data_IF_683972006364
#
_entry.id   IF_683972006364
#
_cell.length_a   1.000
_cell.length_b   1.000
_cell.length_c   1.000
_cell.angle_alpha   90.00
_cell.angle_beta   90.00
_cell.angle_gamma   90.00
#
_symmetry.space_group_name_H-M   'P 1'
#
loop_
_entity.id
_entity.type
_entity.pdbx_description
1 polymer ?
#
# COMPACT_ATOMS: atom_id res chain seq x y z
N UNK A 1 6.19 34.46 -10.31
CA UNK A 1 6.38 32.58 -10.78
C UNK A 1 5.38 32.03 -9.57
N UNK A 2 4.54 31.40 -10.43
CA UNK A 2 4.06 30.06 -8.92
C UNK A 2 5.38 29.64 -8.07
N UNK A 3 5.46 29.65 -6.65
CA UNK A 3 6.33 29.18 -5.89
C UNK A 3 5.44 27.65 -5.96
N UNK A 4 6.76 26.66 -5.72
CA UNK A 4 6.45 24.98 -5.97
C UNK A 4 6.39 25.13 -4.50
N UNK A 5 5.43 24.47 -3.77
CA UNK A 5 4.92 23.70 -2.16
C UNK A 5 6.05 22.62 -2.28
N UNK A 6 6.86 22.26 -1.62
CA UNK A 6 7.23 20.97 -1.43
C UNK A 6 6.77 19.64 -0.64
N UNK A 7 6.90 18.63 -1.24
CA UNK A 7 6.00 17.10 -0.66
C UNK A 7 6.53 17.10 0.75
N UNK A 8 6.28 16.51 1.99
CA UNK A 8 6.66 16.10 3.21
C UNK A 8 7.00 14.23 2.56
N UNK A 9 7.67 13.87 3.85
CA UNK A 9 8.14 12.45 3.77
C UNK A 9 6.68 11.94 3.58
N UNK A 10 5.76 11.91 4.48
CA UNK A 10 4.54 11.13 4.33
C UNK A 10 3.84 11.06 3.11
N UNK A 11 3.38 12.47 2.73
CA UNK A 11 3.27 12.33 1.26
C UNK A 11 4.17 12.03 0.10
N UNK A 12 4.98 11.88 0.69
CA UNK A 12 6.42 11.04 -0.67
C UNK A 12 5.64 9.91 -1.19
N UNK A 13 5.82 8.86 0.58
CA UNK A 13 5.48 7.74 0.74
C UNK A 13 4.08 7.34 0.52
N UNK A 14 2.86 8.28 0.63
CA UNK A 14 1.65 7.94 0.41
C UNK A 14 1.45 7.76 -1.17
N UNK A 15 2.45 8.75 -2.29
CA UNK A 15 2.03 8.71 -3.25
C UNK A 15 2.71 7.52 -4.03
N UNK A 16 3.61 7.11 -3.57
CA UNK A 16 4.29 5.31 -3.79
C UNK A 16 2.88 4.64 -4.02
N UNK A 17 2.44 4.23 -2.99
CA UNK A 17 1.37 3.99 -2.51
C UNK A 17 0.25 4.04 -3.20
N UNK A 18 -0.04 5.42 -3.63
CA UNK A 18 -1.29 5.67 -4.51
C UNK A 18 -0.77 5.52 -5.94
N UNK A 19 0.67 5.85 -6.38
CA UNK A 19 1.21 4.94 -8.03
C UNK A 19 0.56 3.47 -7.94
N UNK A 20 1.23 2.53 -7.04
CA UNK A 20 1.36 1.08 -6.94
C UNK A 20 -0.27 0.51 -7.16
N UNK A 21 -1.05 1.60 -6.62
CA UNK A 21 -2.49 0.99 -6.80
C UNK A 21 -3.06 1.76 -7.99
N UNK A 22 -2.50 1.87 -9.25
CA UNK A 22 -3.20 2.60 -10.07
C UNK A 22 -4.01 3.44 -10.27
N UNK A 23 -3.50 4.70 -8.95
CA UNK A 23 -4.29 5.49 -9.46
C UNK A 23 -5.72 5.71 -8.56
N UNK A 24 -5.99 4.39 -8.40
CA UNK A 24 -7.49 4.03 -7.41
C UNK A 24 -8.01 4.57 -6.14
N UNK A 25 -8.51 5.41 -6.14
CA UNK A 25 -8.70 6.34 -4.95
C UNK A 25 -9.17 5.62 -3.77
N UNK A 26 -10.55 4.09 -4.01
CA UNK A 26 -10.96 3.61 -3.10
C UNK A 26 -10.00 2.44 -2.93
N UNK A 27 -8.91 1.58 -3.77
CA UNK A 27 -7.82 1.12 -3.22
C UNK A 27 -6.71 1.61 -2.60
N UNK A 28 -6.20 2.73 -2.84
CA UNK A 28 -5.39 3.96 -2.06
C UNK A 28 -5.83 4.07 -0.25
N UNK A 29 -7.04 4.51 -0.34
CA UNK A 29 -7.65 4.45 1.07
C UNK A 29 -7.39 3.52 1.89
N UNK A 30 -8.04 2.09 1.33
CA UNK A 30 -8.02 1.03 1.99
C UNK A 30 -6.44 0.63 2.09
N UNK A 31 -5.43 0.65 0.88
CA UNK A 31 -3.53 0.35 1.30
C UNK A 31 -3.88 1.33 2.35
N UNK A 32 -3.79 2.86 2.58
CA UNK A 32 -2.78 3.60 3.52
C UNK A 32 -3.70 3.74 5.10
N UNK A 33 -5.01 2.94 4.51
CA UNK A 33 -5.53 2.46 6.66
C UNK A 33 -4.38 1.51 6.93
N UNK A 34 -3.80 0.05 5.93
CA UNK A 34 -3.39 -0.85 6.34
C UNK A 34 -1.94 -0.56 6.64
N UNK A 35 -1.40 0.59 5.84
CA UNK A 35 0.33 0.41 5.67
C UNK A 35 0.59 1.80 6.56
N UNK A 36 -0.43 2.77 6.46
CA UNK A 36 0.38 3.96 7.07
C UNK A 36 1.34 4.56 6.50
N UNK A 37 2.80 4.64 7.54
CA UNK A 37 3.91 4.90 7.09
C UNK A 37 4.91 3.74 7.57
N UNK A 38 4.49 2.18 7.32
CA UNK A 38 4.73 1.24 8.13
C UNK A 38 5.59 0.91 6.73
N UNK A 39 7.34 0.78 6.83
CA UNK A 39 7.52 0.46 5.21
C UNK A 39 7.63 -1.74 5.52
N UNK A 40 7.96 -2.22 6.71
CA UNK A 40 7.18 -3.73 6.36
C UNK A 40 6.22 -3.83 5.83
N UNK A 41 4.94 -3.26 6.49
CA UNK A 41 3.71 -3.57 5.48
C UNK A 41 3.73 -2.98 4.31
N UNK A 42 4.01 -1.97 3.52
CA UNK A 42 4.35 -1.29 2.42
C UNK A 42 5.06 -2.69 1.26
N UNK A 43 6.10 -3.07 2.04
CA UNK A 43 6.93 -4.28 0.92
C UNK A 43 5.43 -6.13 1.14
N UNK A 44 5.29 -5.99 2.65
CA UNK A 44 4.10 -6.84 2.45
C UNK A 44 2.83 -6.71 1.14
N UNK A 45 2.47 -5.66 1.34
CA UNK A 45 1.42 -5.17 0.40
C UNK A 45 1.54 -5.45 -0.97
N UNK A 46 3.31 -4.76 -1.65
CA UNK A 46 3.92 -4.87 -2.71
C UNK A 46 3.91 -6.54 -3.10
N UNK A 47 4.25 -7.20 -2.27
CA UNK A 47 4.17 -8.71 -2.50
C UNK A 47 3.46 -9.48 -2.98
N UNK A 48 1.85 -9.60 -1.87
CA UNK A 48 0.51 -9.65 -2.67
C UNK A 48 0.03 -9.01 -3.56
N UNK A 49 -0.02 -7.39 -3.46
CA UNK A 49 -0.51 -6.94 -4.63
C UNK A 49 0.12 -7.40 -6.03
N UNK A 50 1.38 -7.41 -6.08
CA UNK A 50 2.31 -8.04 -7.58
C UNK A 50 1.35 -9.78 -7.92
N UNK A 51 1.59 -10.40 -6.80
CA UNK A 51 0.90 -11.64 -6.92
C UNK A 51 -0.45 -11.96 -7.28
N UNK A 52 -1.29 -11.12 -6.77
CA UNK A 52 -2.82 -10.86 -7.43
C UNK A 52 -3.34 -10.16 -8.99
N UNK A 53 -1.84 -10.51 -9.28
CA UNK A 53 -2.14 -9.32 -10.75
C UNK A 53 -2.52 -9.97 -11.64
N UNK A 54 -3.42 -11.23 -11.76
CA UNK A 54 -4.24 -11.65 -12.29
C UNK A 54 -5.62 -11.09 -12.10
N UNK A 55 -6.27 -10.44 -11.31
CA UNK A 55 -7.20 -9.65 -11.25
C UNK A 55 -7.03 -8.49 -11.59
N UNK A 56 -7.93 -8.18 -12.23
CA UNK A 56 -8.29 -7.16 -13.20
C UNK A 56 -8.53 -5.71 -12.18
N UNK A 57 -9.75 -6.05 -11.49
CA UNK A 57 -10.03 -5.19 -10.32
C UNK A 57 -9.11 -4.74 -9.26
N UNK A 58 -8.43 -3.56 -9.91
CA UNK A 58 -7.37 -2.88 -8.32
C UNK A 58 -8.07 -3.05 -7.48
N UNK A 59 -9.34 -2.41 -6.85
CA UNK A 59 -10.09 -2.48 -5.91
C UNK A 59 -9.66 -4.21 -5.04
N UNK A 60 -10.68 -4.73 -5.82
CA UNK A 60 -10.29 -6.19 -5.20
C UNK A 60 -8.84 -6.73 -4.99
N UNK A 61 -8.33 -6.45 -6.01
CA UNK A 61 -6.70 -7.28 -5.71
C UNK A 61 -5.87 -6.27 -4.57
N UNK A 62 -6.56 -5.09 -4.56
CA UNK A 62 -6.18 -4.17 -2.58
C UNK A 62 -6.62 -4.41 -1.95
N UNK A 63 -8.04 -5.09 -1.59
CA UNK A 63 -8.41 -5.69 -0.47
C UNK A 63 -8.14 -7.13 -0.48
N UNK A 64 -7.86 -7.70 -1.66
CA UNK A 64 -6.99 -9.28 -1.15
C UNK A 64 -5.51 -9.09 -0.65
N UNK A 65 -5.08 -8.04 -1.43
CA UNK A 65 -3.06 -7.89 -0.97
C UNK A 65 -3.34 -7.66 0.48
N UNK A 66 -3.93 -6.80 1.01
CA UNK A 66 -4.11 -6.18 2.39
C UNK A 66 -4.59 -7.43 3.22
N UNK A 67 -5.81 -8.19 3.42
CA UNK A 67 -5.75 -8.89 3.77
C UNK A 67 -4.53 -10.19 3.46
N UNK A 68 -3.97 -10.38 2.94
CA UNK A 68 -2.92 -11.19 3.60
C UNK A 68 -1.03 -11.10 3.48
N UNK A 69 -1.03 -9.59 3.59
CA UNK A 69 -0.65 -9.04 4.05
C UNK A 69 -0.64 -9.09 5.50
N UNK A 70 -1.48 -9.05 6.31
CA UNK A 70 -2.29 -8.87 7.54
C UNK A 70 -1.65 -10.48 8.16
N UNK A 71 -2.33 -11.28 7.44
CA UNK A 71 -1.77 -12.68 7.41
C UNK A 71 -0.09 -13.26 7.69
N UNK A 72 0.87 -12.65 6.80
CA UNK A 72 1.77 -12.30 6.30
C UNK A 72 2.96 -11.60 8.16
N UNK A 73 2.41 -10.47 8.13
CA UNK A 73 2.34 -9.50 9.30
C UNK A 73 2.97 -10.11 10.33
N UNK A 74 1.93 -11.32 10.89
CA UNK A 74 2.00 -12.32 11.82
C UNK A 74 3.38 -12.79 11.89
N UNK A 75 3.91 -13.14 10.67
CA UNK A 75 5.19 -14.18 11.00
C UNK A 75 6.50 -13.43 11.25
N UNK A 76 6.44 -11.86 11.47
CA UNK A 76 7.51 -10.79 11.77
C UNK A 76 7.33 -10.65 13.16
N UNK A 77 5.66 -10.58 13.36
CA UNK A 77 5.80 -10.08 15.13
C UNK A 77 5.36 -10.98 15.89
N UNK A 78 5.35 -12.12 15.84
CA UNK A 78 5.54 -13.20 17.06
C UNK A 78 6.57 -13.32 17.44
N UNK A 79 7.96 -12.53 18.19
CA UNK A 79 9.06 -12.75 18.28
C UNK A 79 9.19 -11.80 18.76
N UNK A 80 8.26 -10.57 19.79
CA UNK A 80 8.37 -9.89 20.60
C UNK A 80 7.65 -9.85 22.00
#
# INVERSE_FOLDING_TARGET
MAEIIPMTEEQKFQLEIYKLVMNQNAAAEEAFQFIGTDELKLELFKIHFQSGGANSDITIRTFEAVRKSKEALDLFTTGV
#
